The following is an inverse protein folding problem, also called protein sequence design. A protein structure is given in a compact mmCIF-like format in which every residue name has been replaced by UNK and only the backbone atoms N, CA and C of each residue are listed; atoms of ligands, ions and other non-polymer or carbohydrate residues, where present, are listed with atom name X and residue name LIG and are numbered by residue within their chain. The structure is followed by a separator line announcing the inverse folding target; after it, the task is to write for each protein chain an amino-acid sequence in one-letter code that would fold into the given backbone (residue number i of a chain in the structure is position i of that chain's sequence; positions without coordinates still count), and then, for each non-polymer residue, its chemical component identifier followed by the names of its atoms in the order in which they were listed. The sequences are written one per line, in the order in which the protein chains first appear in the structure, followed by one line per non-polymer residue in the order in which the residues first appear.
data_IF_950403427272
#
_entry.id   IF_950403427272
#
_cell.length_a   1.000
_cell.length_b   1.000
_cell.length_c   1.000
_cell.angle_alpha   90.00
_cell.angle_beta   90.00
_cell.angle_gamma   90.00
#
_symmetry.space_group_name_H-M   'P 1'
#
loop_
_entity.id
_entity.type
_entity.pdbx_description
1 polymer ?
#
# COMPACT_ATOMS: atom_id res chain seq x y z
N UNK A 1 -6.85 18.04 16.88
CA UNK A 1 -6.36 16.70 16.16
C UNK A 1 -5.08 15.82 16.85
N UNK A 2 -5.45 14.92 16.70
CA UNK A 2 -4.31 14.08 17.32
C UNK A 2 -3.31 13.49 16.30
N UNK A 3 -1.60 13.51 16.37
CA UNK A 3 -0.87 13.01 15.70
C UNK A 3 -1.00 11.42 15.49
N UNK A 4 -0.68 10.98 14.29
CA UNK A 4 -0.40 9.21 14.62
C UNK A 4 0.61 8.76 15.54
N UNK A 5 0.06 7.71 16.47
CA UNK A 5 0.86 6.73 17.20
C UNK A 5 0.89 5.53 16.97
N UNK A 6 2.70 5.48 16.79
CA UNK A 6 2.77 3.92 16.18
C UNK A 6 1.79 2.66 16.93
N UNK A 7 1.79 2.61 18.47
CA UNK A 7 1.18 1.75 19.71
C UNK A 7 -0.27 1.97 19.20
N UNK A 8 -0.64 2.83 18.51
CA UNK A 8 -2.34 2.90 18.50
C UNK A 8 -2.77 3.05 17.12
N UNK A 9 -1.95 3.61 16.08
CA UNK A 9 -2.68 3.70 14.85
C UNK A 9 -2.02 3.02 14.18
N UNK A 10 -3.15 1.77 12.94
CA UNK A 10 -2.25 1.36 12.19
C UNK A 10 -2.16 1.70 10.92
N UNK A 11 -1.00 0.98 10.66
CA UNK A 11 -0.71 1.38 8.98
C UNK A 11 -2.14 0.57 8.34
N UNK A 12 -2.52 1.23 7.74
CA UNK A 12 -4.16 1.16 6.91
C UNK A 12 -3.92 1.22 5.15
N UNK A 13 -2.34 1.86 4.75
CA UNK A 13 -2.40 1.84 3.66
C UNK A 13 -0.80 1.57 3.21
N UNK A 14 -0.28 0.85 2.21
CA UNK A 14 1.34 1.38 1.81
C UNK A 14 1.13 1.05 0.09
N UNK A 15 1.65 2.56 -0.48
CA UNK A 15 2.17 2.13 -1.62
C UNK A 15 3.15 2.27 -2.60
N UNK A 16 3.20 1.39 -3.66
CA UNK A 16 4.53 1.35 -3.73
C UNK A 16 4.76 1.62 -5.41
N UNK A 17 5.74 2.66 -5.77
CA UNK A 17 6.32 2.57 -7.25
C UNK A 17 7.84 2.20 -7.44
N UNK A 18 7.89 1.24 -8.40
CA UNK A 18 9.08 0.71 -9.30
C UNK A 18 9.11 1.45 -10.56
N UNK A 19 10.77 1.61 -10.45
CA UNK A 19 11.02 2.43 -11.96
C UNK A 19 12.63 1.82 -12.45
N UNK A 20 12.73 1.31 -13.42
CA UNK A 20 13.98 1.50 -13.30
C UNK A 20 14.79 2.72 -13.86
N UNK A 21 16.31 2.59 -13.32
CA UNK A 21 16.68 4.27 -13.56
C UNK A 21 17.07 3.97 -15.43
N UNK A 22 16.83 4.95 -15.47
CA UNK A 22 16.52 5.91 -17.14
C UNK A 22 15.45 5.58 -17.91
N UNK A 23 14.73 4.61 -17.45
CA UNK A 23 13.40 4.48 -17.82
C UNK A 23 12.59 6.29 -18.22
N UNK A 24 11.49 6.41 -18.67
CA UNK A 24 11.05 7.03 -18.80
C UNK A 24 9.20 7.16 -17.57
N UNK A 25 9.16 6.17 -17.52
CA UNK A 25 7.70 5.69 -16.97
C UNK A 25 7.94 4.18 -16.09
N UNK A 26 7.46 4.46 -14.78
CA UNK A 26 7.47 2.88 -14.10
C UNK A 26 6.99 1.89 -14.00
N UNK A 27 7.45 0.67 -14.30
CA UNK A 27 6.83 -0.86 -14.55
C UNK A 27 5.71 -1.10 -14.05
N UNK A 28 5.85 -0.94 -12.43
CA UNK A 28 5.10 -1.41 -11.58
C UNK A 28 4.23 -0.08 -10.80
N UNK A 29 3.25 -0.43 -10.24
CA UNK A 29 3.05 0.38 -9.22
C UNK A 29 1.88 -0.69 -8.44
N UNK A 30 1.66 -0.55 -7.30
CA UNK A 30 1.21 -1.33 -5.94
C UNK A 30 0.69 -0.67 -4.70
N UNK A 31 -0.54 -0.47 -4.56
CA UNK A 31 -1.18 -0.68 -3.11
C UNK A 31 -1.38 -1.69 -2.52
N UNK A 32 -1.17 -1.73 -1.03
CA UNK A 32 -1.28 -3.10 -0.18
C UNK A 32 -2.48 -2.20 0.63
N UNK A 33 -3.43 -2.72 1.13
CA UNK A 33 -4.79 -1.73 1.44
C UNK A 33 -5.27 -2.90 2.73
N UNK A 34 -5.07 -2.09 3.98
CA UNK A 34 -6.19 -3.17 4.98
C UNK A 34 -7.68 -2.75 4.30
N UNK A 35 -8.37 -3.99 4.54
CA UNK A 35 -9.74 -3.93 4.12
C UNK A 35 -10.11 -3.91 2.32
N UNK A 36 -11.35 -4.53 2.06
CA UNK A 36 -11.42 -3.96 0.71
C UNK A 36 -10.97 -2.55 -0.44
N UNK A 37 -10.58 -2.94 -0.99
CA UNK A 37 -10.50 -1.30 -1.89
C UNK A 37 -10.89 -1.94 -3.16
N UNK A 38 -11.38 -0.80 -4.09
CA UNK A 38 -11.70 -0.81 -5.23
C UNK A 38 -10.73 -0.69 -6.27
N UNK A 39 -10.39 -1.48 -7.65
CA UNK A 39 -9.79 -1.79 -8.35
C UNK A 39 -9.14 -0.10 -9.12
N UNK A 40 -8.02 -0.05 -9.24
CA UNK A 40 -7.65 1.48 -9.23
C UNK A 40 -6.47 1.00 -10.93
N UNK A 41 -7.52 1.72 -12.23
CA UNK A 41 -6.38 1.34 -13.20
C UNK A 41 -4.97 1.98 -13.65
N UNK A 42 -4.43 0.83 -14.00
CA UNK A 42 -3.03 0.77 -13.66
C UNK A 42 -1.99 0.49 -12.50
N UNK A 43 -2.79 -0.01 -11.24
CA UNK A 43 -2.35 -0.02 -10.16
C UNK A 43 -2.96 -1.62 -10.11
N UNK A 44 -1.66 -2.35 -9.60
CA UNK A 44 -2.13 -3.62 -8.97
C UNK A 44 -2.74 -3.12 -7.00
N UNK A 45 -4.17 -3.90 -6.47
CA UNK A 45 -4.45 -3.61 -5.41
C UNK A 45 -4.66 -4.32 -4.87
N UNK A 46 -3.71 -4.74 -3.99
CA UNK A 46 -3.80 -5.80 -3.13
C UNK A 46 -4.60 -5.37 -1.48
N UNK A 47 -5.61 -6.68 -1.19
CA UNK A 47 -5.89 -6.04 -0.06
C UNK A 47 -6.08 -6.99 1.29
N UNK A 48 -5.84 -6.83 2.28
CA UNK A 48 -5.60 -7.88 3.71
C UNK A 48 -6.57 -7.53 4.38
N UNK A 49 -6.92 -8.37 5.14
CA UNK A 49 -7.79 -8.18 6.19
C UNK A 49 -7.44 -8.20 7.29
N UNK A 50 -6.29 -8.08 8.01
CA UNK A 50 -5.31 -7.54 8.90
C UNK A 50 -4.34 -6.73 8.88
N UNK A 51 -3.44 -5.98 9.58
CA UNK A 51 -2.55 -5.59 9.90
C UNK A 51 -1.07 -6.30 9.68
N UNK A 52 -1.24 -7.50 10.44
CA UNK A 52 -0.48 -8.33 10.53
C UNK A 52 -0.44 -9.44 9.24
N UNK A 53 -1.15 -9.70 8.47
CA UNK A 53 -1.48 -9.95 7.25
C UNK A 53 -0.38 -8.95 5.92
N UNK A 54 -1.31 -7.68 5.81
CA UNK A 54 -0.66 -6.70 5.35
C UNK A 54 1.19 -6.51 5.31
N UNK A 55 1.47 -6.43 6.53
CA UNK A 55 3.22 -6.32 6.63
C UNK A 55 3.54 -7.59 7.08
N UNK A 56 3.44 -8.73 7.24
CA UNK A 56 3.63 -10.41 7.02
C UNK A 56 4.94 -10.28 8.50
N UNK A 57 4.08 -9.89 9.49
CA UNK A 57 4.52 -9.98 10.85
C UNK A 57 4.17 -10.72 11.88
#
# INVERSE_FOLDING_TARGET
GVFPEAEHDPVIQIASVVQRQGDREPFLRTVFTLLPCAPILGCQVLSFQTEQELLQV
#
